data_IF_982943190445
#
_entry.id   IF_982943190445
#
_cell.length_a   1.000
_cell.length_b   1.000
_cell.length_c   1.000
_cell.angle_alpha   90.00
_cell.angle_beta   90.00
_cell.angle_gamma   90.00
#
_symmetry.space_group_name_H-M   'P 1'
#
loop_
_entity.id
_entity.type
_entity.pdbx_description
1 polymer ?
#
# COMPACT_ATOMS: atom_id res chain seq x y z
N UNK A 1 -31.93 -1.61 -24.72
CA UNK A 1 -31.22 -1.13 -23.59
C UNK A 1 -30.35 -2.59 -22.53
N UNK A 2 -30.99 -3.72 -22.38
CA UNK A 2 -30.64 -5.22 -22.04
C UNK A 2 -29.02 -5.90 -22.74
N UNK A 3 -28.95 -5.28 -24.39
CA UNK A 3 -27.36 -5.60 -24.94
C UNK A 3 -26.27 -4.58 -24.63
N UNK A 4 -26.15 -3.79 -24.04
CA UNK A 4 -25.56 -2.48 -23.75
C UNK A 4 -25.02 -2.70 -21.89
N UNK A 5 -26.51 -3.56 -21.28
CA UNK A 5 -26.31 -3.49 -19.87
C UNK A 5 -25.30 -4.59 -19.20
N UNK A 6 -26.05 -5.79 -20.34
CA UNK A 6 -25.57 -7.40 -20.23
C UNK A 6 -24.73 -7.62 -21.23
N UNK A 7 -24.57 -7.43 -22.22
CA UNK A 7 -23.41 -7.29 -23.48
C UNK A 7 -22.20 -8.01 -23.28
N UNK A 8 -22.61 -9.78 -23.08
CA UNK A 8 -21.32 -9.97 -23.00
C UNK A 8 -21.20 -11.36 -24.17
N UNK A 9 -19.77 -11.44 -24.71
CA UNK A 9 -19.41 -12.04 -25.75
C UNK A 9 -18.65 -13.55 -25.38
N UNK A 10 -19.20 -14.07 -25.78
CA UNK A 10 -17.76 -15.33 -25.80
C UNK A 10 -16.33 -15.19 -26.71
N UNK A 11 -15.46 -14.95 -26.21
CA UNK A 11 -13.71 -15.05 -26.69
C UNK A 11 -13.61 -16.10 -27.84
N UNK A 12 -12.98 -15.39 -28.83
CA UNK A 12 -12.60 -16.78 -30.23
C UNK A 12 -12.13 -17.84 -29.54
N UNK A 13 -11.68 -18.42 -28.49
CA UNK A 13 -11.17 -19.55 -27.86
C UNK A 13 -11.35 -19.52 -26.30
N UNK A 14 -11.00 -20.88 -25.56
CA UNK A 14 -11.47 -20.99 -24.50
C UNK A 14 -10.55 -20.67 -23.62
N UNK A 15 -8.91 -20.55 -23.71
CA UNK A 15 -8.54 -20.32 -23.09
C UNK A 15 -8.49 -18.40 -22.83
N UNK A 16 -8.68 -17.94 -23.56
CA UNK A 16 -8.83 -16.29 -23.83
C UNK A 16 -9.99 -16.23 -22.68
N UNK A 17 -11.15 -16.76 -22.98
CA UNK A 17 -12.24 -16.71 -21.76
C UNK A 17 -11.65 -17.22 -20.41
N UNK A 18 -11.02 -17.98 -20.03
CA UNK A 18 -10.31 -18.44 -18.59
C UNK A 18 -9.82 -17.08 -18.29
N UNK A 19 -8.66 -16.29 -19.12
CA UNK A 19 -7.81 -15.29 -19.20
C UNK A 19 -8.66 -14.43 -18.68
N UNK A 20 -9.28 -13.71 -19.27
CA UNK A 20 -10.66 -12.41 -18.91
C UNK A 20 -10.90 -13.00 -17.59
N UNK A 21 -11.69 -14.28 -17.41
CA UNK A 21 -12.23 -14.59 -16.13
C UNK A 21 -10.82 -14.20 -14.78
N UNK A 22 -9.93 -14.77 -15.11
CA UNK A 22 -8.44 -14.89 -14.02
C UNK A 22 -8.53 -13.11 -13.77
N UNK A 23 -8.41 -12.26 -14.88
CA UNK A 23 -8.12 -10.88 -15.01
C UNK A 23 -9.17 -10.22 -14.02
N UNK A 24 -10.40 -10.68 -14.78
CA UNK A 24 -11.78 -10.29 -13.81
C UNK A 24 -11.40 -10.56 -12.10
N UNK A 25 -11.55 -11.41 -11.82
CA UNK A 25 -11.21 -12.33 -10.53
C UNK A 25 -10.08 -11.50 -9.51
N UNK A 26 -9.34 -11.14 -10.39
CA UNK A 26 -8.27 -10.97 -9.58
C UNK A 26 -8.23 -9.20 -9.38
N UNK A 27 -8.22 -8.34 -10.55
CA UNK A 27 -8.75 -6.72 -10.46
C UNK A 27 -9.97 -6.51 -9.57
N UNK A 28 -10.92 -7.38 -10.04
CA UNK A 28 -12.31 -7.12 -9.30
C UNK A 28 -12.33 -7.56 -7.82
N UNK A 29 -11.54 -7.98 -7.52
CA UNK A 29 -11.56 -8.66 -5.98
C UNK A 29 -10.35 -7.99 -5.24
N UNK A 30 -9.26 -7.79 -6.14
CA UNK A 30 -8.60 -6.96 -5.41
C UNK A 30 -8.86 -5.36 -5.37
N UNK A 31 -10.01 -4.79 -5.88
CA UNK A 31 -10.28 -3.63 -5.39
C UNK A 31 -11.17 -3.46 -4.63
N UNK A 32 -12.15 -4.81 -4.27
CA UNK A 32 -13.45 -5.04 -3.58
C UNK A 32 -12.69 -5.45 -2.28
N UNK A 33 -12.10 -5.58 -2.14
CA UNK A 33 -11.30 -6.17 -0.25
C UNK A 33 -9.83 -5.05 -0.21
N UNK A 34 -9.40 -4.98 -0.82
CA UNK A 34 -8.05 -4.25 -1.07
C UNK A 34 -8.29 -2.75 -0.93
N UNK A 35 -9.60 -2.01 -1.37
CA UNK A 35 -9.61 -0.78 -1.27
C UNK A 35 -11.22 -0.77 -0.46
N UNK A 36 -12.07 -1.74 -1.00
CA UNK A 36 -13.16 -1.55 -0.76
C UNK A 36 -14.31 -1.96 0.70
N UNK A 37 -13.47 -2.83 1.18
CA UNK A 37 -13.83 -3.10 2.14
C UNK A 37 -13.59 -2.50 3.40
N UNK A 38 -12.15 -1.86 3.68
CA UNK A 38 -11.90 -1.37 4.93
C UNK A 38 -12.77 0.13 4.79
N UNK A 39 -12.86 0.72 3.94
CA UNK A 39 -13.69 1.95 3.48
C UNK A 39 -15.06 1.14 4.42
N UNK A 40 -15.62 0.41 3.34
CA UNK A 40 -17.14 -0.20 3.95
C UNK A 40 -17.57 -0.60 5.39
N UNK A 41 -16.56 -0.99 5.73
CA UNK A 41 -16.89 -1.57 7.30
C UNK A 41 -16.49 -0.47 8.37
N UNK A 42 -15.87 0.69 7.83
CA UNK A 42 -16.36 2.01 8.83
C UNK A 42 -17.53 2.31 8.30
N UNK A 43 -18.04 2.59 7.36
CA UNK A 43 -19.55 2.73 6.88
C UNK A 43 -20.76 2.03 8.14
N UNK A 44 -20.91 0.83 8.22
CA UNK A 44 -21.31 -0.12 8.91
C UNK A 44 -20.72 0.32 10.79
N UNK A 45 -20.09 0.67 10.95
CA UNK A 45 -19.85 0.92 12.34
C UNK A 45 -19.74 2.39 12.83
N UNK A 46 -19.93 3.37 11.59
CA UNK A 46 -19.84 4.98 11.89
C UNK A 46 -20.71 5.67 11.45
N UNK A 47 -21.71 4.94 10.74
CA UNK A 47 -22.69 5.71 10.26
C UNK A 47 -22.51 6.47 8.95
N UNK A 48 -21.32 6.88 8.05
CA UNK A 48 -20.71 7.49 7.29
C UNK A 48 -19.31 7.06 6.87
N UNK A 49 -18.86 7.51 5.57
CA UNK A 49 -17.08 7.26 4.81
C UNK A 49 -16.64 7.71 5.88
N UNK A 50 -15.02 7.09 5.92
CA UNK A 50 -13.89 7.64 7.26
C UNK A 50 -13.72 8.99 6.95
N UNK A 51 -14.07 9.63 7.76
CA UNK A 51 -13.51 11.34 7.83
C UNK A 51 -12.33 11.76 6.82
N UNK A 52 -11.34 10.83 6.76
CA UNK A 52 -10.16 10.83 6.01
C UNK A 52 -10.22 11.07 4.66
N UNK A 53 -11.27 10.01 4.34
CA UNK A 53 -11.64 10.00 2.88
C UNK A 53 -12.51 10.97 2.39
N UNK A 54 -13.58 11.77 3.13
CA UNK A 54 -14.62 12.78 2.92
C UNK A 54 -13.69 13.53 2.95
N UNK A 55 -12.82 14.29 3.51
CA UNK A 55 -11.56 15.11 3.81
C UNK A 55 -10.63 15.16 2.23
N UNK A 56 -10.01 13.96 1.36
CA UNK A 56 -10.04 13.50 0.61
C UNK A 56 -10.42 13.78 -1.22
N UNK A 57 -11.95 13.59 -0.86
CA UNK A 57 -12.92 13.38 -1.50
C UNK A 57 -12.87 14.72 -1.92
N UNK A 58 -13.38 15.86 -0.70
CA UNK A 58 -13.09 17.66 -0.62
C UNK A 58 -12.07 17.84 -0.93
N UNK A 59 -10.84 17.59 -1.03
CA UNK A 59 -9.33 18.13 -1.32
C UNK A 59 -9.92 18.19 -2.99
N UNK A 60 -10.28 17.19 -3.60
CA UNK A 60 -10.50 17.30 -4.77
C UNK A 60 -11.76 17.90 -5.69
N UNK A 61 -12.11 18.50 -5.39
CA UNK A 61 -13.40 19.70 -5.57
C UNK A 61 -14.61 18.65 -5.40
N UNK A 62 -14.82 17.68 -4.64
CA UNK A 62 -16.31 17.27 -4.92
C UNK A 62 -17.41 17.43 -3.82
N UNK A 63 -17.33 19.02 -3.67
CA UNK A 63 -17.69 19.64 -2.17
C UNK A 63 -19.40 19.23 -2.42
N UNK A 64 -20.10 19.43 -3.77
CA UNK A 64 -21.47 19.34 -4.13
C UNK A 64 -21.94 18.42 -5.06
N UNK A 65 -22.80 17.34 -4.08
CA UNK A 65 -23.79 18.10 -3.06
C UNK A 65 -23.34 17.94 -1.41
N UNK A 66 -22.46 16.98 -1.92
CA UNK A 66 -21.67 16.71 -0.23
C UNK A 66 -20.31 15.92 -0.42
N UNK A 67 -19.54 16.28 0.15
CA UNK A 67 -18.25 15.14 0.06
C UNK A 67 -18.49 13.43 0.54
N UNK A 68 -19.58 14.03 1.60
CA UNK A 68 -19.54 12.78 2.26
C UNK A 68 -20.89 11.98 1.40
N UNK A 69 -21.45 12.12 0.19
CA UNK A 69 -22.46 11.73 -0.82
C UNK A 69 -21.15 11.14 -1.70
N UNK A 70 -20.18 11.71 -1.81
CA UNK A 70 -19.31 11.36 -3.09
C UNK A 70 -18.55 10.32 -2.57
N UNK A 71 -18.13 10.32 -1.11
CA UNK A 71 -17.37 9.55 -0.75
C UNK A 71 -18.00 8.08 -0.19
N UNK A 72 -19.42 8.21 -0.25
CA UNK A 72 -20.11 6.91 -0.30
C UNK A 72 -20.18 6.23 -1.30
N UNK A 73 -20.88 7.18 -2.29
CA UNK A 73 -20.76 6.58 -3.75
C UNK A 73 -19.30 6.02 -4.12
N UNK A 74 -18.33 6.38 -3.46
CA UNK A 74 -16.75 5.92 -4.07
C UNK A 74 -16.62 4.67 -3.39
N UNK A 75 -16.64 4.50 -2.27
CA UNK A 75 -16.78 3.24 -1.55
C UNK A 75 -17.38 1.99 -1.69
N UNK A 76 -18.93 2.24 -2.35
CA UNK A 76 -19.84 1.29 -2.88
C UNK A 76 -19.22 1.12 -4.23
N UNK A 77 -18.92 1.99 -4.98
CA UNK A 77 -18.36 1.57 -6.18
C UNK A 77 -17.20 0.50 -6.59
N UNK A 78 -15.95 0.93 -5.14
CA UNK A 78 -14.80 -0.10 -4.72
C UNK A 78 -15.24 -1.48 -4.36
N UNK A 79 -16.04 -1.16 -3.53
CA UNK A 79 -16.48 -2.80 -2.96
C UNK A 79 -17.56 -3.78 -3.99
N UNK A 80 -19.03 -2.79 -4.15
CA UNK A 80 -20.20 -3.89 -4.65
C UNK A 80 -19.41 -3.65 -6.08
N UNK A 81 -19.29 -2.39 -7.06
CA UNK A 81 -18.24 -2.42 -8.38
C UNK A 81 -17.49 -3.71 -8.82
N UNK A 82 -16.44 -3.64 -7.64
CA UNK A 82 -14.97 -4.51 -7.28
C UNK A 82 -15.70 -6.42 -7.71
N UNK A 83 -16.90 -6.28 -6.83
CA UNK A 83 -17.41 -7.59 -6.61
C UNK A 83 -18.11 -7.84 -7.92
N UNK A 84 -18.84 -6.88 -8.41
CA UNK A 84 -19.76 -7.40 -9.75
C UNK A 84 -19.01 -7.09 -10.73
N UNK A 85 -17.51 -6.75 -11.02
CA UNK A 85 -16.83 -7.46 -12.06
C UNK A 85 -16.32 -8.94 -11.84
N UNK A 86 -16.15 -8.83 -10.68
CA UNK A 86 -15.26 -10.85 -10.37
C UNK A 86 -16.00 -11.63 -10.65
N UNK A 87 -17.46 -11.56 -10.15
CA UNK A 87 -18.93 -12.55 -10.88
C UNK A 87 -18.83 -12.15 -12.20
N UNK A 88 -18.90 -10.93 -12.56
CA UNK A 88 -19.03 -10.86 -14.00
C UNK A 88 -20.62 -9.95 -14.49
N UNK A 89 -21.06 -9.29 -13.56
CA UNK A 89 -22.41 -9.37 -13.65
C UNK A 89 -22.46 -7.65 -13.55
N UNK A 90 -23.31 -7.05 -14.43
CA UNK A 90 -23.43 -5.82 -14.29
C UNK A 90 -21.53 -5.15 -15.27
N UNK A 91 -20.68 -5.71 -15.97
CA UNK A 91 -19.43 -5.93 -15.92
C UNK A 91 -19.10 -4.28 -16.60
N UNK A 92 -19.62 -4.01 -17.59
CA UNK A 92 -19.41 -2.87 -18.19
C UNK A 92 -20.20 -1.50 -17.25
N UNK A 93 -20.24 -1.38 -16.97
CA UNK A 93 -21.01 -0.49 -15.70
C UNK A 93 -20.02 -0.53 -14.63
N UNK A 94 -20.12 -1.55 -14.17
CA UNK A 94 -18.84 -1.55 -13.08
C UNK A 94 -17.39 -1.14 -12.99
N UNK A 95 -17.05 -1.38 -14.17
CA UNK A 95 -15.97 -1.46 -15.07
C UNK A 95 -15.93 -0.17 -15.30
N UNK A 96 -16.77 0.76 -16.04
CA UNK A 96 -17.10 2.30 -16.11
C UNK A 96 -16.65 3.65 -14.90
N UNK A 97 -17.51 2.87 -14.03
CA UNK A 97 -17.73 3.53 -12.94
C UNK A 97 -16.32 3.63 -12.04
N UNK A 98 -15.71 2.51 -12.30
CA UNK A 98 -14.24 2.05 -11.58
C UNK A 98 -13.28 2.92 -11.80
N UNK A 99 -13.71 2.98 -13.70
CA UNK A 99 -12.16 3.88 -14.49
C UNK A 99 -12.68 5.28 -14.50
N UNK A 100 -13.63 5.55 -14.11
CA UNK A 100 -14.01 6.98 -13.58
C UNK A 100 -13.01 7.49 -12.39
N UNK A 101 -13.75 7.04 -11.78
CA UNK A 101 -12.73 7.06 -9.99
C UNK A 101 -11.07 6.94 -10.24
N UNK A 102 -10.78 6.26 -10.80
CA UNK A 102 -9.49 5.68 -11.01
C UNK A 102 -9.13 6.89 -12.10
N UNK A 103 -9.34 7.46 -12.65
CA UNK A 103 -9.10 8.54 -13.81
C UNK A 103 -8.85 9.89 -12.76
N UNK A 104 -9.91 10.20 -12.21
CA UNK A 104 -9.38 10.69 -11.22
C UNK A 104 -9.02 11.51 -10.18
N UNK A 105 -8.27 10.53 -10.12
CA UNK A 105 -7.36 10.08 -8.65
C UNK A 105 -5.94 10.37 -9.47
N UNK A 106 -5.97 9.38 -10.52
CA UNK A 106 -4.43 9.27 -11.65
C UNK A 106 -4.03 10.75 -12.02
N UNK A 107 -4.90 11.28 -12.48
CA UNK A 107 -5.00 12.36 -13.58
C UNK A 107 -5.21 13.86 -13.11
N UNK A 108 -6.37 13.26 -12.07
CA UNK A 108 -6.98 15.30 -11.66
C UNK A 108 -6.20 15.33 -10.46
N UNK A 109 -5.84 14.51 -9.52
CA UNK A 109 -4.74 14.88 -7.92
C UNK A 109 -3.45 14.48 -8.07
N UNK A 110 -3.28 13.83 -9.23
CA UNK A 110 -1.64 13.43 -9.19
C UNK A 110 -1.04 14.84 -9.76
N UNK A 111 0.14 15.64 -9.03
CA UNK A 111 1.00 16.69 -9.30
C UNK A 111 1.87 16.22 -10.30
N UNK A 112 1.82 15.21 -11.08
CA UNK A 112 3.06 15.05 -12.08
C UNK A 112 1.96 13.82 -12.88
N UNK A 113 1.00 13.68 -13.75
CA UNK A 113 0.52 12.83 -14.02
C UNK A 113 0.80 12.25 -15.70
N UNK A 114 2.22 11.20 -15.48
CA UNK A 114 1.90 10.59 -16.70
C UNK A 114 0.98 10.17 -17.60
N UNK A 115 0.62 10.24 -18.67
CA UNK A 115 -1.02 9.27 -19.41
C UNK A 115 -0.57 7.95 -19.64
N UNK A 116 0.43 7.87 -20.19
CA UNK A 116 1.13 6.55 -20.66
C UNK A 116 2.20 5.51 -19.88
N UNK A 117 3.27 6.54 -19.81
CA UNK A 117 4.00 5.68 -19.26
C UNK A 117 4.27 5.59 -17.56
N UNK A 118 3.65 6.40 -17.14
CA UNK A 118 3.29 6.60 -15.92
C UNK A 118 3.90 4.99 -15.13
N UNK A 119 4.36 4.90 -14.38
CA UNK A 119 4.30 3.60 -13.38
C UNK A 119 3.90 3.80 -11.92
N UNK A 120 2.11 4.34 -12.48
CA UNK A 120 1.75 4.10 -11.00
C UNK A 120 0.69 3.05 -10.51
N UNK A 121 0.64 2.51 -9.56
CA UNK A 121 -0.50 1.32 -9.34
C UNK A 121 -2.19 2.01 -9.85
N UNK A 122 -2.43 2.97 -9.27
CA UNK A 122 -4.14 3.64 -9.73
C UNK A 122 -4.04 4.03 -11.37
N UNK A 123 -3.41 4.32 -11.84
CA UNK A 123 -3.14 3.77 -13.41
C UNK A 123 -3.22 2.76 -13.96
N UNK A 124 -2.29 1.84 -13.46
CA UNK A 124 -2.81 0.41 -13.82
C UNK A 124 -4.42 -0.21 -14.04
N UNK A 125 -4.70 0.32 -12.54
CA UNK A 125 -5.93 0.16 -12.47
C UNK A 125 -7.20 0.83 -13.22
N UNK A 126 -7.07 1.96 -13.37
CA UNK A 126 -7.52 2.64 -14.56
C UNK A 126 -7.61 2.35 -16.21
N UNK A 127 -6.01 1.46 -16.75
CA UNK A 127 -6.68 0.81 -17.64
C UNK A 127 -6.99 -0.85 -17.72
N UNK A 128 -6.96 -0.98 -16.41
CA UNK A 128 -7.91 -2.36 -16.97
C UNK A 128 -9.22 -2.33 -16.66
N UNK A 129 -9.62 -1.57 -15.88
CA UNK A 129 -11.17 -1.01 -15.22
C UNK A 129 -11.51 -0.40 -17.32
N UNK A 130 -10.73 0.19 -17.49
CA UNK A 130 -11.03 0.98 -19.17
C UNK A 130 -11.13 0.03 -20.59
N UNK A 131 -10.46 -1.10 -19.98
CA UNK A 131 -10.33 -2.24 -21.23
C UNK A 131 -11.20 -2.86 -21.07
N UNK A 132 -11.82 -3.34 -18.94
CA UNK A 132 -13.24 -4.38 -19.26
C UNK A 132 -14.54 -3.54 -19.59
N UNK A 133 -14.49 -2.13 -18.95
CA UNK A 133 -15.82 -0.86 -20.08
C UNK A 133 -16.09 -2.03 -21.58
N UNK A 134 -14.84 -1.71 -22.04
CA UNK A 134 -15.08 -2.21 -23.76
C UNK A 134 -15.43 -3.73 -23.62
N UNK A 135 -14.35 -4.16 -23.14
CA UNK A 135 -14.70 -6.22 -23.46
C UNK A 135 -15.98 -6.50 -23.05
N UNK A 136 -15.88 -6.09 -21.92
CA UNK A 136 -17.30 -6.85 -20.63
C UNK A 136 -16.50 -8.30 -20.38
N UNK A 137 -17.65 -8.97 -19.97
CA UNK A 137 -17.64 -10.36 -18.98
C UNK A 137 -16.61 -11.62 -19.62
N UNK A 138 -16.92 -11.77 -21.09
CA UNK A 138 -16.88 -12.96 -21.90
C UNK A 138 -17.78 -14.29 -20.92
N UNK A 139 -17.34 -15.32 -21.53
CA UNK A 139 -18.28 -16.76 -21.44
C UNK A 139 -18.62 -16.97 -20.12
N UNK A 140 -17.61 -16.71 -19.11
CA UNK A 140 -17.52 -16.93 -17.76
C UNK A 140 -17.71 -16.16 -16.85
N UNK A 141 -19.46 -15.70 -16.97
CA UNK A 141 -19.97 -14.73 -16.47
C UNK A 141 -21.30 -14.73 -16.09
N UNK A 142 -21.74 -14.03 -15.11
CA UNK A 142 -23.10 -14.23 -14.56
C UNK A 142 -24.13 -13.44 -16.11
N UNK A 143 -23.28 -11.92 -16.79
CA UNK A 143 -23.92 -11.67 -17.43
C UNK A 143 -24.39 -12.37 -19.23
N UNK A 144 -23.01 -13.07 -19.13
CA UNK A 144 -23.47 -14.29 -20.06
C UNK A 144 -24.40 -15.35 -19.66
N UNK A 145 -24.81 -15.35 -18.87
CA UNK A 145 -25.37 -16.53 -18.83
C UNK A 145 -27.09 -15.57 -18.15
N UNK A 146 -26.87 -14.81 -17.92
CA UNK A 146 -28.47 -13.74 -18.16
C UNK A 146 -28.61 -13.61 -19.64
N UNK A 147 -28.13 -12.93 -19.98
CA UNK A 147 -27.94 -12.99 -22.13
C UNK A 147 -28.68 -13.94 -22.60
N UNK A 148 -28.24 -15.37 -22.17
CA UNK A 148 -28.25 -16.63 -22.99
C UNK A 148 -29.67 -17.00 -22.16
N UNK A 149 -29.86 -16.93 -21.06
CA UNK A 149 -31.73 -16.76 -20.70
C UNK A 149 -32.76 -16.21 -21.37
N UNK A 150 -32.68 -14.94 -22.22
CA UNK A 150 -33.16 -14.25 -22.86
C UNK A 150 -33.08 -14.14 -24.24
N UNK A 151 -32.44 -15.44 -24.57
CA UNK A 151 -32.57 -15.87 -25.99
C UNK A 151 -32.67 -17.33 -26.20
N UNK A 152 -34.50 -18.09 -26.15
CA UNK A 152 -34.62 -19.22 -26.85
C UNK A 152 -34.55 -18.80 -28.18
N UNK A 153 -33.22 -19.22 -29.06
CA UNK A 153 -32.88 -19.82 -30.51
C UNK A 153 -32.11 -18.67 -31.06
N UNK A 154 -30.93 -18.12 -31.17
CA UNK A 154 -30.61 -18.16 -31.81
C UNK A 154 -28.91 -18.56 -31.93
N UNK A 155 -28.52 -19.47 -33.55
CA UNK A 155 -27.49 -20.33 -33.59
C UNK A 155 -26.18 -19.46 -33.71
N UNK A 156 -25.22 -20.30 -33.17
CA UNK A 156 -23.91 -19.47 -32.73
C UNK A 156 -23.57 -19.41 -34.41
N UNK A 157 -22.97 -18.21 -34.28
CA UNK A 157 -22.08 -18.17 -35.47
C UNK A 157 -21.03 -18.89 -35.99
N UNK A 158 -21.24 -19.74 -36.89
CA UNK A 158 -20.57 -20.92 -37.23
C UNK A 158 -18.83 -19.68 -37.37
N UNK A 159 -17.74 -20.25 -37.11
CA UNK A 159 -16.09 -19.58 -37.19
C UNK A 159 -16.22 -19.81 -38.86
N UNK A 160 -16.19 -18.32 -39.15
CA UNK A 160 -15.85 -17.79 -40.76
C UNK A 160 -14.04 -18.51 -40.48
N UNK A 161 -14.03 -19.19 -42.03
CA UNK A 161 -12.80 -20.07 -41.67
C UNK A 161 -11.14 -19.24 -41.64
N UNK A 162 -10.98 -19.51 -39.77
CA UNK A 162 -9.47 -19.35 -39.85
C UNK A 162 -8.98 -20.82 -40.10
N UNK A 163 -7.81 -20.34 -41.68
CA UNK A 163 -7.15 -21.09 -42.25
C UNK A 163 -6.34 -21.43 -40.73
N UNK A 164 -6.16 -22.60 -40.59
CA UNK A 164 -4.99 -23.35 -39.66
C UNK A 164 -3.72 -22.94 -40.38
N UNK A 165 -2.78 -22.01 -39.11
CA UNK A 165 -1.52 -22.62 -38.51
C UNK A 165 -1.34 -23.12 -37.60
N UNK A 166 -0.61 -24.49 -37.53
CA UNK A 166 0.02 -25.41 -36.82
C UNK A 166 0.33 -24.88 -35.30
N UNK A 167 -0.08 -25.87 -34.76
CA UNK A 167 0.78 -25.98 -33.44
C UNK A 167 1.94 -25.32 -33.58
N UNK A 168 2.27 -24.29 -32.36
CA UNK A 168 3.05 -24.21 -31.52
C UNK A 168 2.99 -23.82 -30.33
N UNK A 169 3.53 -25.22 -29.55
CA UNK A 169 4.06 -25.60 -28.57
C UNK A 169 5.33 -24.33 -28.28
N UNK A 170 4.97 -23.11 -27.48
CA UNK A 170 5.97 -23.00 -26.52
C UNK A 170 6.35 -23.35 -25.54
N UNK A 171 7.40 -24.44 -25.57
CA UNK A 171 8.06 -24.91 -24.02
C UNK A 171 9.19 -23.87 -24.39
N UNK A 172 9.88 -23.06 -23.81
CA UNK A 172 10.59 -22.44 -24.24
C UNK A 172 11.70 -22.58 -22.95
N UNK A 173 12.07 -23.96 -22.43
CA UNK A 173 13.34 -23.65 -21.39
C UNK A 173 14.83 -23.46 -22.19
N UNK A 174 15.54 -22.69 -21.79
CA UNK A 174 16.78 -22.07 -21.54
C UNK A 174 16.95 -21.16 -22.84
N UNK A 175 17.70 -19.83 -22.89
CA UNK A 175 18.92 -19.30 -22.18
C UNK A 175 18.71 -17.70 -21.71
N UNK A 176 19.32 -17.67 -20.41
CA UNK A 176 19.37 -16.08 -20.23
C UNK A 176 20.71 -15.87 -21.22
N UNK A 177 20.44 -15.48 -21.87
CA UNK A 177 21.69 -14.11 -22.20
C UNK A 177 21.12 -12.52 -21.81
N UNK A 178 19.84 -12.19 -20.29
CA UNK A 178 20.05 -11.28 -19.79
C UNK A 178 21.21 -10.11 -20.24
N UNK A 179 21.39 -9.34 -21.00
CA UNK A 179 21.99 -7.73 -20.74
C UNK A 179 21.29 -7.49 -19.78
N UNK A 180 21.80 -6.75 -18.54
CA UNK A 180 21.31 -6.86 -17.56
C UNK A 180 20.13 -5.15 -17.37
N UNK A 181 18.85 -6.19 -17.66
CA UNK A 181 18.12 -4.94 -17.32
C UNK A 181 18.09 -5.31 -15.78
N UNK A 182 18.24 -4.53 -14.82
CA UNK A 182 18.25 -4.45 -13.51
C UNK A 182 16.78 -4.36 -13.04
N UNK A 183 16.99 -6.16 -13.36
CA UNK A 183 15.64 -6.64 -12.36
C UNK A 183 15.70 -6.08 -10.75
N UNK A 184 15.11 -5.66 -10.19
CA UNK A 184 14.71 -5.91 -9.07
C UNK A 184 14.08 -7.25 -8.53
N UNK A 185 15.37 -7.89 -8.17
CA UNK A 185 15.15 -9.16 -7.39
C UNK A 185 14.15 -8.93 -6.66
N UNK A 186 12.37 -9.90 -6.35
CA UNK A 186 12.03 -9.90 -5.55
C UNK A 186 13.04 -10.05 -4.00
N UNK A 187 12.86 -8.73 -3.45
CA UNK A 187 13.11 -8.20 -2.37
C UNK A 187 13.39 -8.96 -1.18
N UNK A 188 13.76 -10.50 -0.93
CA UNK A 188 13.89 -10.71 0.63
C UNK A 188 13.33 -9.89 1.56
N UNK A 189 12.27 -10.48 2.15
CA UNK A 189 11.73 -9.52 3.11
C UNK A 189 13.12 -8.83 3.94
N UNK A 190 13.17 -7.76 4.00
CA UNK A 190 14.12 -7.29 4.94
C UNK A 190 14.27 -7.75 6.50
N UNK A 191 14.96 -8.61 7.11
CA UNK A 191 15.30 -8.94 7.92
C UNK A 191 16.33 -7.38 8.71
N UNK A 192 16.50 -8.02 10.26
CA UNK A 192 17.40 -7.06 11.24
C UNK A 192 17.07 -8.43 12.83
N UNK A 193 18.38 -8.43 13.18
CA UNK A 193 18.41 -9.23 13.99
C UNK A 193 19.51 -8.41 14.94
N UNK A 194 19.50 -8.82 16.31
CA UNK A 194 20.19 -7.70 17.51
C UNK A 194 21.25 -8.19 17.21
N UNK A 195 22.24 -8.93 16.62
CA UNK A 195 23.50 -9.06 16.37
C UNK A 195 23.94 -7.99 15.40
N UNK A 196 23.09 -7.45 14.77
CA UNK A 196 23.25 -6.45 13.96
C UNK A 196 23.35 -4.98 14.87
N UNK A 197 22.98 -4.99 16.13
CA UNK A 197 22.62 -3.61 16.99
C UNK A 197 23.31 -3.89 18.03
N UNK A 198 24.98 -4.88 17.91
CA UNK A 198 25.46 -5.13 19.23
C UNK A 198 26.52 -4.04 19.59
N UNK A 199 26.54 -3.19 18.79
CA UNK A 199 27.46 -2.20 18.97
C UNK A 199 26.84 -0.85 19.12
N UNK A 200 25.27 -1.19 19.23
CA UNK A 200 24.49 0.10 20.07
C UNK A 200 24.35 -0.31 21.89
N UNK A 201 25.12 -1.52 21.93
CA UNK A 201 25.08 -2.03 23.86
C UNK A 201 26.12 -1.09 24.34
N UNK A 202 25.89 0.65 24.54
CA UNK A 202 27.38 0.74 24.81
C UNK A 202 27.06 2.37 25.13
N UNK A 203 27.60 3.41 26.10
CA UNK A 203 27.09 4.62 25.99
C UNK A 203 27.73 5.70 24.63
N UNK A 204 26.92 6.23 24.51
CA UNK A 204 26.54 7.18 23.52
C UNK A 204 26.10 8.72 23.96
N UNK A 205 27.14 9.52 23.45
CA UNK A 205 26.66 11.08 23.51
C UNK A 205 25.73 11.76 22.37
N UNK A 206 24.91 13.13 22.17
CA UNK A 206 24.70 13.03 21.72
C UNK A 206 23.23 14.04 21.81
N UNK A 207 22.17 13.83 20.91
CA UNK A 207 20.63 14.92 21.22
C UNK A 207 19.90 14.17 20.95
N UNK A 208 18.54 14.78 21.75
CA UNK A 208 17.10 14.79 20.68
C UNK A 208 16.84 15.87 20.64
N UNK A 209 16.27 15.73 18.90
CA UNK A 209 15.50 16.64 18.43
C UNK A 209 13.92 16.34 18.38
N UNK A 210 12.82 17.14 19.45
CA UNK A 210 11.97 16.92 19.04
C UNK A 210 10.68 17.58 18.52
N UNK A 211 9.46 17.88 17.97
CA UNK A 211 8.78 19.08 17.47
C UNK A 211 7.41 19.00 18.76
N UNK A 212 7.66 20.22 19.06
CA UNK A 212 6.76 20.33 20.22
C UNK A 212 5.54 19.99 19.78
N UNK A 213 4.56 19.86 20.27
CA UNK A 213 3.00 19.33 20.06
C UNK A 213 2.49 20.84 19.88
N UNK A 214 2.89 21.73 21.07
CA UNK A 214 2.09 22.91 21.10
C UNK A 214 1.99 24.04 20.10
N UNK A 215 3.15 24.18 19.71
CA UNK A 215 3.96 25.41 18.91
C UNK A 215 4.56 24.69 17.45
N UNK A 216 4.48 23.51 17.40
CA UNK A 216 5.25 22.70 16.24
C UNK A 216 6.44 22.91 15.89
N UNK A 217 7.59 23.57 17.08
CA UNK A 217 8.55 23.81 17.01
C UNK A 217 9.48 22.82 16.92
N UNK A 218 10.86 22.83 16.77
CA UNK A 218 11.55 22.29 17.02
C UNK A 218 12.59 22.27 18.20
N UNK A 219 13.12 21.42 19.59
CA UNK A 219 13.65 21.86 20.22
C UNK A 219 14.44 20.82 20.32
N UNK A 220 15.89 21.27 20.42
CA UNK A 220 17.49 20.20 20.94
C UNK A 220 17.89 19.84 21.97
N UNK A 221 17.99 18.87 22.74
CA UNK A 221 18.11 18.64 24.06
C UNK A 221 19.39 17.39 23.90
N UNK A 222 20.80 18.15 24.41
CA UNK A 222 21.79 17.50 24.36
C UNK A 222 20.98 15.90 25.36
N UNK A 223 21.43 14.99 24.78
CA UNK A 223 21.14 13.29 25.45
C UNK A 223 21.84 12.55 25.48
N UNK A 224 21.97 11.68 26.41
CA UNK A 224 23.40 10.66 27.44
C UNK A 224 22.09 9.49 26.57
N UNK A 225 22.43 8.36 25.79
CA UNK A 225 22.03 6.86 25.77
C UNK A 225 23.14 6.43 25.99
N UNK A 226 22.17 5.15 27.36
CA UNK A 226 22.99 4.17 27.33
C UNK A 226 22.05 2.75 26.41
N UNK A 227 22.78 2.19 25.61
CA UNK A 227 22.23 1.09 25.09
C UNK A 227 22.75 -0.30 25.95
N UNK A 228 21.70 -1.09 26.30
CA UNK A 228 22.18 -2.31 26.79
C UNK A 228 21.54 -3.73 26.10
N UNK A 229 21.83 -4.83 26.20
CA UNK A 229 21.16 -5.98 25.66
C UNK A 229 20.88 -6.83 26.58
N UNK A 230 19.30 -6.57 26.84
CA UNK A 230 18.84 -7.08 28.19
C UNK A 230 18.56 -8.79 27.93
N UNK A 231 18.46 -9.35 27.15
CA UNK A 231 18.26 -10.90 26.38
C UNK A 231 18.87 -10.91 24.89
N UNK A 232 19.15 -12.07 24.53
CA UNK A 232 19.29 -12.93 22.94
C UNK A 232 18.93 -11.99 22.01
N UNK A 233 17.35 -11.57 22.51
CA UNK A 233 16.78 -10.80 21.42
C UNK A 233 16.21 -9.47 21.67
N UNK A 234 16.46 -8.56 22.28
CA UNK A 234 15.94 -7.52 23.39
C UNK A 234 17.12 -6.70 23.47
N UNK A 235 17.28 -5.52 23.18
CA UNK A 235 18.05 -3.95 23.23
C UNK A 235 17.22 -3.42 24.33
N UNK A 236 17.68 -2.61 25.30
CA UNK A 236 17.34 -1.75 25.89
C UNK A 236 17.45 -0.36 25.76
N UNK A 237 17.06 0.85 24.97
CA UNK A 237 17.51 2.37 24.87
C UNK A 237 17.35 3.14 25.93
N UNK A 238 18.29 3.39 27.30
CA UNK A 238 18.09 4.11 28.34
C UNK A 238 18.27 5.61 27.60
N UNK A 239 17.89 6.77 27.56
CA UNK A 239 17.60 8.21 27.44
C UNK A 239 17.75 8.87 28.65
N UNK A 240 18.72 10.18 28.77
CA UNK A 240 18.92 10.64 29.77
C UNK A 240 18.72 12.09 29.07
N UNK A 241 17.91 13.14 29.92
CA UNK A 241 18.88 14.61 29.31
C UNK A 241 17.50 15.34 30.33
N UNK A 242 17.93 16.65 29.83
CA UNK A 242 17.49 17.99 30.86
C UNK A 242 16.32 18.63 30.18
N UNK A 243 14.92 18.81 30.82
CA UNK A 243 14.14 19.90 29.79
C UNK A 243 14.26 21.24 30.20
N UNK A 244 14.47 22.18 29.22
CA UNK A 244 14.15 23.29 29.54
C UNK A 244 13.49 24.12 30.56
N UNK A 245 12.55 23.63 30.50
CA UNK A 245 12.07 24.34 31.95
C UNK A 245 12.39 23.62 33.43
N UNK A 246 13.59 22.71 33.06
CA UNK A 246 14.68 22.47 34.89
C UNK A 246 14.03 20.80 35.00
N UNK A 247 14.91 20.27 35.21
CA UNK A 247 14.31 18.47 35.54
C UNK A 247 15.22 17.46 35.07
N UNK A 248 15.83 16.65 35.03
CA UNK A 248 16.43 15.64 34.57
C UNK A 248 15.36 14.48 34.21
N UNK A 249 15.33 14.08 33.22
CA UNK A 249 14.29 12.95 32.53
C UNK A 249 15.10 11.84 31.57
N UNK A 250 14.56 10.74 32.55
CA UNK A 250 15.09 9.35 32.39
C UNK A 250 14.38 8.45 31.85
N UNK A 251 14.13 8.29 30.60
CA UNK A 251 13.23 7.56 29.68
C UNK A 251 13.87 6.59 28.77
N UNK A 252 13.31 5.28 28.75
CA UNK A 252 13.80 3.83 28.13
C UNK A 252 12.84 3.64 26.92
N UNK A 253 13.66 2.88 25.92
CA UNK A 253 12.86 1.88 24.91
C UNK A 253 13.37 0.34 24.90
N UNK A 254 12.46 -0.50 24.67
CA UNK A 254 13.07 -1.37 24.73
C UNK A 254 12.28 -1.80 23.25
N UNK A 255 13.45 -2.89 22.81
CA UNK A 255 13.71 -3.16 20.83
C UNK A 255 13.82 -4.36 20.96
N UNK A 256 12.35 -5.53 20.47
CA UNK A 256 13.01 -6.97 20.26
C UNK A 256 12.54 -7.21 19.12
N UNK A 257 13.60 -8.50 18.81
CA UNK A 257 13.30 -8.47 17.54
C UNK A 257 13.16 -9.99 17.55
N UNK A 258 12.23 -10.12 16.18
CA UNK A 258 11.91 -11.54 16.06
C UNK A 258 12.98 -12.56 15.87
N UNK A 259 12.58 -13.89 15.55
CA UNK A 259 13.57 -14.83 15.29
C UNK A 259 13.89 -15.10 13.80
N UNK A 260 12.64 -14.62 13.19
CA UNK A 260 13.00 -14.50 11.84
C UNK A 260 13.30 -13.19 11.45
N UNK A 261 13.79 -12.29 12.23
CA UNK A 261 13.76 -10.96 12.28
C UNK A 261 13.10 -9.91 11.14
N UNK A 262 11.72 -10.22 10.97
CA UNK A 262 11.14 -9.67 10.07
C UNK A 262 10.28 -8.67 10.48
N UNK A 263 10.24 -8.74 11.88
CA UNK A 263 9.58 -7.61 12.60
C UNK A 263 10.66 -7.22 13.68
N UNK A 264 10.02 -6.06 14.31
CA UNK A 264 10.84 -5.29 15.83
C UNK A 264 9.17 -5.08 16.79
N UNK A 265 9.21 -4.95 17.74
CA UNK A 265 8.19 -4.37 18.63
C UNK A 265 9.32 -3.62 19.71
N UNK A 266 8.83 -2.11 19.00
CA UNK A 266 9.81 -1.07 19.73
C UNK A 266 8.72 0.01 20.25
N UNK A 267 9.37 -0.24 21.78
CA UNK A 267 8.48 0.09 22.90
C UNK A 267 6.56 -0.60 23.25
N UNK A 268 6.78 -1.48 22.72
CA UNK A 268 5.05 -2.38 22.56
C UNK A 268 4.61 -2.10 21.23
N UNK A 269 5.12 -1.01 20.51
CA UNK A 269 4.70 -1.38 18.94
C UNK A 269 4.93 -2.17 18.43
N UNK A 270 4.34 -3.12 17.63
CA UNK A 270 4.93 -3.77 16.60
C UNK A 270 4.94 -3.52 15.00
N UNK A 271 6.26 -3.52 14.70
CA UNK A 271 6.99 -2.81 13.25
C UNK A 271 7.00 -4.28 12.25
N UNK A 272 7.10 -3.90 11.05
CA UNK A 272 7.40 -4.47 10.13
C UNK A 272 9.20 -3.96 9.93
N UNK A 273 10.25 -4.71 9.71
CA UNK A 273 11.56 -4.00 8.62
C UNK A 273 11.04 -3.79 7.54
N UNK A 274 10.90 -2.99 6.81
CA UNK A 274 10.49 -2.27 5.29
C UNK A 274 11.74 -2.29 4.00
N UNK A 275 12.82 -2.08 4.78
CA UNK A 275 14.20 -2.00 3.88
C UNK A 275 15.53 -2.06 5.00
N UNK A 276 16.81 -2.71 4.54
CA UNK A 276 17.60 -2.71 4.87
C UNK A 276 18.60 -2.77 4.06
N UNK A 277 19.76 -1.90 4.05
CA UNK A 277 21.33 -1.20 3.24
C UNK A 277 22.31 -1.03 4.02
N UNK A 278 23.04 -1.68 3.71
CA UNK A 278 24.46 -1.07 4.19
C UNK A 278 24.67 0.43 3.58
N UNK A 279 25.43 1.12 3.98
CA UNK A 279 25.70 2.57 3.67
C UNK A 279 27.40 2.44 3.02
N UNK A 280 27.90 3.13 2.69
CA UNK A 280 29.31 3.05 1.61
C UNK A 280 30.39 2.92 3.20
N UNK A 281 30.07 3.30 4.25
CA UNK A 281 31.00 3.88 5.42
C UNK A 281 30.73 2.81 6.66
N UNK A 282 30.13 1.53 5.40
CA UNK A 282 29.95 0.54 6.77
C UNK A 282 28.31 0.69 7.83
N UNK A 283 28.14 1.85 7.75
CA UNK A 283 26.65 2.37 8.46
C UNK A 283 25.51 1.40 7.82
N UNK A 284 25.16 0.60 8.88
CA UNK A 284 23.81 0.00 8.93
C UNK A 284 22.24 1.23 8.67
N UNK A 285 21.68 0.51 7.66
CA UNK A 285 20.28 1.69 7.65
C UNK A 285 19.46 0.51 7.89
N UNK A 286 18.63 0.84 8.24
CA UNK A 286 16.89 0.13 8.00
C UNK A 286 15.91 1.04 8.72
N UNK A 287 14.66 0.09 8.02
CA UNK A 287 13.40 1.27 8.39
C UNK A 287 12.47 0.33 8.92
N UNK A 288 11.68 0.32 9.62
CA UNK A 288 10.78 -0.32 10.57
C UNK A 288 9.48 0.81 10.07
N UNK A 289 7.95 -0.12 9.94
CA UNK A 289 7.29 0.86 9.88
C UNK A 289 5.72 -0.08 10.73
N UNK A 290 5.07 0.45 11.48
CA UNK A 290 3.95 -0.36 12.15
C UNK A 290 3.00 0.62 12.58
N UNK A 291 1.90 0.09 12.88
CA UNK A 291 0.56 1.09 13.42
C UNK A 291 0.79 1.50 14.99
N UNK A 292 1.01 2.60 14.95
CA UNK A 292 0.48 3.03 16.94
C UNK A 292 -0.35 4.54 16.75
N UNK A 293 0.17 5.44 18.03
CA UNK A 293 -0.42 6.54 18.65
C UNK A 293 0.99 7.58 18.91
N UNK A 294 0.57 9.07 18.17
CA UNK A 294 1.25 9.75 18.88
C UNK A 294 0.32 10.61 19.05
N UNK A 295 0.25 11.94 19.74
CA UNK A 295 -0.59 12.88 20.28
C UNK A 295 -2.36 12.04 20.08
N UNK A 296 -2.48 11.10 21.28
CA UNK A 296 -3.43 10.03 21.06
C UNK A 296 -4.23 10.41 19.96
N UNK A 297 -3.61 10.56 18.53
CA UNK A 297 -3.64 10.18 17.56
C UNK A 297 -3.66 8.98 16.76
N UNK A 298 -4.31 7.98 16.57
CA UNK A 298 -4.01 6.43 14.97
C UNK A 298 -3.02 7.33 14.44
N UNK A 299 -1.90 6.66 14.07
CA UNK A 299 -1.07 7.14 12.85
C UNK A 299 0.02 5.53 12.27
N UNK A 300 0.21 5.68 10.98
CA UNK A 300 1.43 4.79 10.94
C UNK A 300 2.88 5.81 11.08
N UNK A 301 3.58 4.74 12.12
CA UNK A 301 4.83 4.96 12.66
C UNK A 301 5.75 4.42 11.75
N UNK A 302 6.53 5.18 11.38
CA UNK A 302 7.66 5.33 10.93
C UNK A 302 9.29 5.11 11.78
N UNK A 303 10.05 4.24 11.74
CA UNK A 303 11.55 4.53 12.51
C UNK A 303 12.42 4.48 11.55
N UNK A 304 13.67 5.26 10.87
CA UNK A 304 14.79 5.07 9.78
C UNK A 304 15.77 5.10 11.12
N UNK A 305 16.68 4.04 10.73
CA UNK A 305 17.52 3.69 12.09
C UNK A 305 18.98 3.60 11.38
N UNK A 306 20.07 4.72 11.77
CA UNK A 306 21.24 3.86 11.38
C UNK A 306 22.06 3.71 12.71
N UNK A 307 23.05 2.47 12.81
CA UNK A 307 23.72 2.44 13.39
C UNK A 307 25.48 1.88 12.95
N UNK A 308 25.97 2.43 13.16
CA UNK A 308 27.64 1.68 13.46
C UNK A 308 28.29 1.81 14.89
N UNK A 309 29.75 1.26 14.87
CA UNK A 309 30.19 1.43 16.06
C UNK A 309 30.75 3.11 16.57
N UNK A 310 30.26 3.93 15.74
CA UNK A 310 30.70 5.54 16.57
C UNK A 310 29.51 6.46 15.95
N UNK A 311 28.48 5.74 15.39
CA UNK A 311 27.23 6.50 15.09
C UNK A 311 25.52 5.99 15.54
N UNK A 312 24.80 6.36 16.09
CA UNK A 312 23.67 5.64 16.41
C UNK A 312 22.66 7.06 16.31
N UNK A 313 21.92 6.61 15.31
CA UNK A 313 21.17 7.72 14.77
C UNK A 313 19.29 6.74 14.81
N UNK A 314 18.27 7.37 15.25
CA UNK A 314 16.57 6.95 15.01
C UNK A 314 15.64 8.37 14.81
N UNK A 315 15.40 7.86 13.65
CA UNK A 315 14.78 9.54 13.09
C UNK A 315 12.69 8.48 12.86
N UNK A 316 11.56 8.96 14.10
CA UNK A 316 10.72 8.80 14.33
C UNK A 316 10.07 9.81 13.76
N UNK A 317 9.04 8.87 12.62
CA UNK A 317 8.05 9.86 11.77
C UNK A 317 6.64 9.42 11.65
N UNK A 318 5.66 10.05 12.02
CA UNK A 318 4.24 10.22 11.85
C UNK A 318 3.75 10.22 10.66
N UNK A 319 2.67 9.42 10.17
CA UNK A 319 1.74 9.97 9.06
C UNK A 319 0.30 9.21 9.69
N UNK A 320 0.17 10.59 10.23
CA UNK A 320 -1.58 10.47 10.36
C UNK A 320 -2.21 10.20 9.21
N UNK A 321 -3.71 9.45 10.31
CA UNK A 321 -4.62 9.17 9.03
C UNK A 321 -5.20 10.33 8.63
N UNK A 322 -5.09 10.05 7.09
CA UNK A 322 -5.71 11.84 6.09
C UNK A 322 -4.44 12.32 5.84
N UNK A 323 -3.16 12.00 6.27
CA UNK A 323 -1.96 12.93 5.69
C UNK A 323 -1.71 12.00 5.17
N UNK A 324 -0.64 12.70 3.60
CA UNK A 324 -0.38 12.09 2.82
C UNK A 324 1.64 11.79 3.22
N UNK A 325 1.86 12.75 3.88
CA UNK A 325 2.93 13.07 4.43
C UNK A 325 3.64 12.76 5.44
N UNK A 326 4.96 11.99 5.70
CA UNK A 326 5.00 11.58 6.79
C UNK A 326 5.76 12.99 7.50
N UNK A 327 5.80 13.43 9.09
CA UNK A 327 5.99 14.18 9.82
C UNK A 327 7.32 13.84 10.73
N UNK A 328 8.46 14.59 10.51
CA UNK A 328 9.58 13.75 11.76
C UNK A 328 9.01 14.52 12.92
N UNK A 329 8.80 13.48 14.51
CA UNK A 329 8.67 13.70 15.26
C UNK A 329 9.74 13.93 16.81
N UNK A 330 10.79 13.11 16.15
CA UNK A 330 11.94 12.89 17.14
C UNK A 330 13.04 12.44 16.39
N UNK A 331 13.95 13.11 16.14
CA UNK A 331 15.19 12.77 15.87
C UNK A 331 16.42 12.43 16.79
N UNK A 332 16.80 11.83 16.88
CA UNK A 332 17.89 10.85 17.91
C UNK A 332 19.01 10.45 16.95
N UNK A 333 20.33 11.27 17.68
CA UNK A 333 21.58 11.57 17.30
C UNK A 333 22.50 11.15 17.80
N UNK A 334 22.81 10.40 18.15
CA UNK A 334 24.47 9.94 18.87
C UNK A 334 26.02 9.54 18.24
N UNK A 335 26.60 10.24 19.03
CA UNK A 335 28.21 9.75 18.26
C UNK A 335 29.15 9.34 19.75
N UNK A 336 30.15 8.69 19.09
CA UNK A 336 31.00 8.44 20.27
C UNK A 336 32.10 9.30 20.50
#
# INVERSE_FOLDING_TARGET
MKKVLFGSYALPSRPADVALLLFRLHVGLSIAIGAGWGKLSSLAGAGGPPEWFVQQVSGLGFTQPSPYVWAWLACWGEFAGGLLIAVGLLTRLSALQLAFQFFVISFLWYEKPEFLTGMYYQQLLFWAFALLSVVGSGRYSLDYWLARKGHHQASEPQPAGVTKPALAMLALGLTLTASPAKAQTPQEPATVTMRELADVAQQWQGSLTYRNYSDQKLVTLPTVLNGMQSSPQELVLDFIYQEPEGGQVKGYDKVQFSADGTRVVWDGVAMQVRSKTQLPDQTLQFVLEGQGRDDDKSCLLRRTVLCNPHLFSVVKEVKYDGSSAFIIRNTYRFQQ
#
